data_IF_128481373553
#
_entry.id   IF_128481373553
#
_cell.length_a   1.000
_cell.length_b   1.000
_cell.length_c   1.000
_cell.angle_alpha   90.00
_cell.angle_beta   90.00
_cell.angle_gamma   90.00
#
_symmetry.space_group_name_H-M   'P 1'
#
loop_
_entity.id
_entity.type
_entity.pdbx_description
1 polymer ?
#
# COMPACT_ATOMS: atom_id res chain seq x y z
N UNK A 1 -1.22 18.31 -0.41
CA UNK A 1 -0.73 17.25 0.71
C UNK A 1 -1.97 16.77 1.52
N UNK A 2 -1.88 15.64 0.87
CA UNK A 2 -3.35 14.33 1.62
C UNK A 2 -2.21 13.60 2.02
N UNK A 3 -1.61 13.27 2.89
CA UNK A 3 -0.96 12.33 4.03
C UNK A 3 -2.71 11.99 4.10
N UNK A 4 -2.91 10.53 3.76
CA UNK A 4 -4.07 9.52 4.33
C UNK A 4 -4.37 8.34 4.46
N UNK A 5 -2.97 7.81 5.02
CA UNK A 5 -3.24 6.66 5.94
C UNK A 5 -4.54 5.78 6.29
N UNK A 6 -5.60 5.47 5.28
CA UNK A 6 -7.27 5.31 5.91
C UNK A 6 -6.52 3.95 7.06
N UNK A 7 -6.88 4.69 8.55
CA UNK A 7 -7.73 3.56 9.62
C UNK A 7 -6.91 2.12 9.88
N UNK A 8 -5.92 1.76 10.08
CA UNK A 8 -5.39 0.87 10.48
C UNK A 8 -6.45 0.15 11.78
N UNK A 9 -7.20 -0.02 11.67
CA UNK A 9 -8.40 -0.96 12.55
C UNK A 9 -8.77 -1.70 11.89
N UNK A 10 -8.49 -3.18 12.40
CA UNK A 10 -8.97 -4.21 12.12
C UNK A 10 -9.95 -4.10 12.81
N UNK A 11 -11.88 -4.54 11.54
CA UNK A 11 -12.75 -4.50 12.44
C UNK A 11 -12.66 -5.28 13.27
N UNK A 12 -13.75 -4.98 14.19
CA UNK A 12 -13.75 -5.69 15.51
C UNK A 12 -14.58 -7.50 15.10
N UNK A 13 -14.98 -7.92 14.23
CA UNK A 13 -15.57 -9.16 13.89
C UNK A 13 -14.81 -9.76 12.84
N UNK A 14 -13.20 -9.25 13.25
CA UNK A 14 -12.28 -10.42 12.30
C UNK A 14 -12.04 -11.87 12.16
N UNK A 15 -11.85 -11.87 10.78
CA UNK A 15 -11.91 -13.58 10.90
C UNK A 15 -10.68 -13.98 11.27
N UNK A 16 -10.66 -15.29 12.87
CA UNK A 16 -9.33 -15.34 13.29
C UNK A 16 -8.35 -16.04 11.57
N UNK A 17 -7.40 -15.50 11.35
CA UNK A 17 -6.19 -16.04 10.83
C UNK A 17 -5.20 -17.35 11.57
N UNK A 18 -5.00 -17.92 10.72
CA UNK A 18 -4.45 -19.05 11.31
C UNK A 18 -2.76 -18.41 10.60
N UNK A 19 -1.68 -18.53 11.22
CA UNK A 19 0.10 -17.69 10.72
C UNK A 19 0.58 -18.38 9.14
N UNK A 20 -0.25 -19.18 8.46
CA UNK A 20 0.52 -20.30 7.06
C UNK A 20 -0.18 -19.46 6.20
N UNK A 21 -0.19 -18.22 5.96
CA UNK A 21 -0.73 -17.17 4.62
C UNK A 21 0.46 -16.91 4.33
N UNK A 22 1.55 -17.42 3.61
CA UNK A 22 2.64 -17.27 2.50
C UNK A 22 1.91 -16.25 1.25
N UNK A 23 1.84 -15.07 1.86
CA UNK A 23 1.80 -13.82 0.69
C UNK A 23 2.77 -13.60 -0.10
N UNK A 24 3.77 -14.19 -1.13
CA UNK A 24 4.46 -13.98 -1.62
C UNK A 24 4.14 -12.93 -3.07
N UNK A 25 4.03 -11.97 -2.25
CA UNK A 25 3.85 -10.00 -2.66
C UNK A 25 5.39 -9.94 -3.28
N UNK A 26 5.62 -10.43 -4.33
CA UNK A 26 6.78 -10.16 -5.00
C UNK A 26 6.25 -8.33 -5.69
N UNK A 27 6.86 -7.69 -5.65
CA UNK A 27 7.15 -5.88 -6.32
C UNK A 27 8.06 -6.65 -7.08
N UNK A 28 7.68 -6.37 -8.70
CA UNK A 28 8.60 -6.40 -9.47
C UNK A 28 8.99 -5.21 -9.70
N UNK A 29 9.89 -4.50 -9.29
CA UNK A 29 11.05 -3.52 -10.04
C UNK A 29 10.92 -3.44 -11.28
N UNK A 30 9.55 -2.52 -11.97
CA UNK A 30 9.91 -1.81 -13.39
C UNK A 30 10.78 -0.77 -13.44
N UNK A 31 10.92 -0.14 -14.69
CA UNK A 31 11.44 1.36 -15.19
C UNK A 31 10.08 2.55 -15.43
N UNK A 32 8.96 1.52 -14.56
CA UNK A 32 7.79 2.44 -15.59
C UNK A 32 7.73 3.65 -14.18
N UNK A 33 8.41 3.28 -12.77
CA UNK A 33 8.50 4.70 -12.36
C UNK A 33 9.11 5.94 -12.62
N UNK A 34 9.94 5.97 -13.51
CA UNK A 34 10.67 6.49 -13.57
C UNK A 34 10.13 7.24 -14.97
N UNK A 35 9.73 6.36 -16.06
CA UNK A 35 9.21 6.19 -17.52
C UNK A 35 7.69 7.12 -17.81
N UNK A 36 7.09 7.08 -16.22
CA UNK A 36 5.63 7.78 -16.56
C UNK A 36 6.13 9.02 -16.42
N UNK A 37 4.77 9.64 -17.09
CA UNK A 37 4.15 11.03 -16.96
C UNK A 37 3.80 11.61 -15.70
N UNK A 38 3.35 10.53 -14.54
CA UNK A 38 3.36 10.85 -13.61
C UNK A 38 4.26 9.73 -12.56
N UNK A 39 5.37 10.43 -12.52
CA UNK A 39 6.67 9.47 -12.17
C UNK A 39 6.69 9.28 -10.50
N UNK A 40 6.95 8.21 -9.73
CA UNK A 40 6.95 8.01 -8.62
C UNK A 40 8.27 7.65 -7.79
N UNK A 41 8.15 7.47 -6.44
CA UNK A 41 9.36 6.78 -6.11
C UNK A 41 8.54 5.49 -5.09
N UNK A 42 9.61 4.67 -4.82
CA UNK A 42 9.07 3.40 -4.02
C UNK A 42 9.81 3.52 -2.60
N UNK A 43 8.67 4.13 -1.65
CA UNK A 43 8.66 3.98 -0.44
C UNK A 43 8.55 2.56 0.05
N UNK A 44 8.60 2.85 1.79
CA UNK A 44 8.67 1.05 2.54
C UNK A 44 8.01 1.22 3.92
N UNK A 45 7.07 0.72 4.24
CA UNK A 45 7.12 0.55 5.63
C UNK A 45 6.72 -0.57 6.26
N UNK A 46 7.35 -0.52 7.65
CA UNK A 46 7.62 -2.09 8.26
C UNK A 46 6.74 -1.68 9.71
N UNK A 47 5.91 -2.97 9.71
CA UNK A 47 5.31 -3.69 11.06
C UNK A 47 5.67 -4.44 11.49
N UNK A 48 6.34 -4.59 12.72
CA UNK A 48 6.50 -5.85 13.14
C UNK A 48 5.12 -7.10 13.97
N UNK A 49 3.96 -6.32 13.95
CA UNK A 49 2.87 -6.74 14.36
C UNK A 49 1.60 -6.97 13.04
N UNK A 50 2.31 -6.82 11.53
CA UNK A 50 1.79 -7.37 10.49
C UNK A 50 2.60 -8.24 9.85
N UNK A 51 1.75 -8.97 9.41
CA UNK A 51 2.48 -9.85 8.08
C UNK A 51 1.57 -9.00 6.54
N UNK A 52 2.38 -8.96 5.18
CA UNK A 52 4.18 -9.21 5.44
C UNK A 52 4.30 -7.68 6.63
N UNK A 53 5.46 -8.15 6.93
CA UNK A 53 5.90 -6.94 7.83
C UNK A 53 6.23 -5.86 6.75
N UNK A 54 6.94 -6.09 6.03
CA UNK A 54 7.71 -4.88 5.20
C UNK A 54 6.97 -4.79 3.86
N UNK A 55 6.20 -3.35 3.52
CA UNK A 55 5.55 -2.75 2.40
C UNK A 55 5.99 -2.23 1.43
N UNK A 56 6.34 -2.31 0.54
CA UNK A 56 6.94 -1.16 -0.64
C UNK A 56 5.28 -0.64 -1.13
N UNK A 57 5.58 0.64 -1.20
CA UNK A 57 4.42 1.65 -1.88
C UNK A 57 4.98 2.67 -2.41
N UNK A 58 4.06 3.18 -3.75
CA UNK A 58 4.48 4.38 -4.79
C UNK A 58 3.94 5.69 -3.73
N UNK A 59 4.97 6.55 -3.97
CA UNK A 59 4.84 7.82 -3.62
C UNK A 59 5.15 8.54 -4.57
N UNK A 60 4.12 9.08 -4.78
CA UNK A 60 4.10 10.30 -6.59
C UNK A 60 4.66 11.48 -5.99
N UNK A 61 5.17 11.26 -7.33
CA UNK A 61 5.94 13.06 -8.00
C UNK A 61 4.58 13.57 -8.30
N UNK A 62 5.52 15.25 -8.86
CA UNK A 62 4.61 16.05 -9.70
C UNK A 62 4.57 15.20 -10.95
N UNK A 63 3.40 15.93 -11.99
CA UNK A 63 3.00 15.53 -13.43
C UNK A 63 4.27 15.95 -14.03
N UNK A 64 4.66 15.30 -15.16
CA UNK A 64 5.53 16.18 -16.08
C UNK A 64 4.59 17.26 -17.46
N UNK A 65 3.31 16.54 -17.15
CA UNK A 65 2.11 17.40 -18.21
C UNK A 65 2.06 18.55 -17.16
N UNK A 66 1.99 19.63 -17.41
CA UNK A 66 1.52 21.02 -17.40
C UNK A 66 -0.04 21.00 -16.77
N UNK A 67 -0.86 21.93 -16.07
CA UNK A 67 -1.78 21.73 -15.51
C UNK A 67 -3.04 20.18 -15.30
N UNK A 68 -2.32 18.83 -14.82
CA UNK A 68 -2.35 17.73 -14.35
C UNK A 68 -1.78 17.81 -13.09
N UNK A 69 -2.25 16.65 -12.17
CA UNK A 69 -1.96 16.55 -10.67
C UNK A 69 -2.40 15.01 -11.13
N UNK A 70 -0.72 14.76 -10.31
CA UNK A 70 -0.65 12.87 -9.80
C UNK A 70 -1.32 12.44 -8.90
N UNK A 71 -2.13 11.19 -9.40
CA UNK A 71 -2.60 10.71 -8.10
C UNK A 71 -2.29 9.40 -7.79
N UNK A 72 -2.51 8.88 -6.85
CA UNK A 72 -1.90 7.61 -6.31
C UNK A 72 -2.54 6.60 -6.96
N UNK A 73 -2.82 5.48 -7.61
CA UNK A 73 -3.04 4.43 -8.10
C UNK A 73 -3.31 3.19 -7.17
N UNK A 74 -4.59 2.86 -6.04
CA UNK A 74 -4.94 1.94 -5.30
C UNK A 74 -4.98 0.81 -5.53
N UNK A 75 -4.66 -0.62 -4.60
CA UNK A 75 -5.36 -1.70 -4.47
C UNK A 75 -5.31 -2.09 -3.67
N UNK A 76 -6.99 -2.82 -2.92
CA UNK A 76 -7.10 -3.39 -1.68
C UNK A 76 -6.68 -4.51 -2.00
N UNK A 77 -5.08 -4.64 -0.75
CA UNK A 77 -4.92 -5.80 -0.62
C UNK A 77 -5.25 -6.54 1.12
N UNK A 78 -4.99 -7.83 1.23
CA UNK A 78 -5.08 -8.18 2.92
C UNK A 78 -4.02 -8.70 3.33
N UNK A 79 -4.03 -7.86 4.68
CA UNK A 79 -2.48 -8.37 5.57
C UNK A 79 -2.99 -9.23 6.66
N UNK A 80 -2.26 -9.40 7.72
CA UNK A 80 -2.64 -10.26 9.13
C UNK A 80 -1.91 -9.33 10.04
N UNK A 81 -2.65 -8.56 11.06
CA UNK A 81 -2.47 -7.83 12.12
C UNK A 81 -2.35 -8.95 13.21
N UNK A 82 -1.53 -8.64 13.83
CA UNK A 82 -1.05 -9.39 15.29
C UNK A 82 -2.42 -8.44 16.31
N UNK A 83 -3.06 -9.19 17.23
CA UNK A 83 -3.60 -8.46 18.20
C UNK A 83 -3.01 -8.46 19.56
N UNK A 84 -3.42 -7.61 20.70
CA UNK A 84 -3.58 -7.93 21.55
C UNK A 84 -3.05 -8.88 22.63
N UNK A 85 -4.02 -9.80 22.04
CA UNK A 85 -4.28 -11.23 22.63
C UNK A 85 -3.17 -12.41 22.05
N UNK A 86 -2.27 -12.14 20.78
CA UNK A 86 -0.87 -12.62 20.24
C UNK A 86 -2.43 -13.59 18.85
N UNK A 87 -3.56 -13.01 18.70
CA UNK A 87 -4.43 -13.39 17.96
C UNK A 87 -4.01 -12.81 16.42
N UNK A 88 -4.03 -13.66 15.40
CA UNK A 88 -4.06 -12.84 14.40
C UNK A 88 -5.00 -12.66 13.53
N UNK A 89 -4.89 -11.74 12.73
CA UNK A 89 -6.42 -11.52 11.81
C UNK A 89 -6.03 -10.54 10.68
N UNK A 90 -7.36 -10.93 9.83
CA UNK A 90 -7.14 -10.33 8.45
C UNK A 90 -7.60 -9.07 8.27
N UNK A 91 -6.81 -7.99 7.69
CA UNK A 91 -7.71 -6.56 7.55
C UNK A 91 -7.23 -6.64 6.33
N UNK A 92 -8.17 -5.71 5.03
CA UNK A 92 -7.95 -4.53 4.74
C UNK A 92 -6.88 -3.78 4.76
N UNK A 93 -5.84 -3.47 3.62
CA UNK A 93 -5.03 -2.80 3.20
C UNK A 93 -4.78 -1.95 1.97
N UNK A 94 -5.51 -0.92 1.79
CA UNK A 94 -5.13 0.35 0.99
C UNK A 94 -3.52 0.28 0.46
N UNK A 95 -3.13 -0.54 -0.40
CA UNK A 95 -1.66 -0.42 -1.39
C UNK A 95 -2.04 1.01 -2.48
N UNK A 96 -0.94 1.59 -2.23
CA UNK A 96 -0.85 2.57 -3.66
C UNK A 96 0.65 1.96 -4.80
N UNK A 97 0.38 1.70 -5.23
CA UNK A 97 1.15 0.58 -6.32
C UNK A 97 1.41 1.48 -7.59
N UNK A 98 1.17 2.83 -7.79
CA UNK A 98 1.61 3.35 -8.81
C UNK A 98 1.16 5.22 -8.84
N UNK A 99 1.82 5.63 -9.97
CA UNK A 99 0.85 6.81 -10.01
C UNK A 99 0.27 7.15 -11.40
N UNK A 100 -0.86 8.17 -11.90
CA UNK A 100 -1.38 8.31 -12.62
C UNK A 100 -2.35 9.81 -13.00
N UNK A 101 -1.86 10.45 -14.02
CA UNK A 101 -1.83 11.89 -14.08
C UNK A 101 -3.09 12.19 -14.48
N UNK A 102 -4.30 12.74 -13.79
CA UNK A 102 -5.28 13.35 -13.90
C UNK A 102 -5.42 14.73 -13.82
N UNK A 103 -6.66 15.33 -14.81
CA UNK A 103 -6.87 16.69 -15.03
C UNK A 103 -7.28 17.31 -13.29
N UNK A 104 -6.43 18.70 -13.22
CA UNK A 104 -7.13 19.02 -12.12
C UNK A 104 -8.57 19.40 -12.23
#
# INVERSE_FOLDING_TARGET
MGTVYSSLVCDPGCKPATKNCYLDIRVRESELQHSSVAPWIINKTTDGDRLPARIDYADCKDCTVEHMVAKPIFLQIFVYRKLYNNTWCQCPFDLAVGCTCVRQ
#
